data_IF_964088095782
#
_entry.id   IF_964088095782
#
_cell.length_a   1.000
_cell.length_b   1.000
_cell.length_c   1.000
_cell.angle_alpha   90.00
_cell.angle_beta   90.00
_cell.angle_gamma   90.00
#
_symmetry.space_group_name_H-M   'P 1'
#
loop_
_entity.id
_entity.type
_entity.pdbx_description
1 polymer ?
#
# COMPACT_ATOMS: atom_id res chain seq x y z
N UNK A 1 -22.12 30.67 5.34
CA UNK A 1 -20.95 31.90 6.34
C UNK A 1 -19.71 31.48 5.16
N UNK A 2 -19.23 32.27 4.71
CA UNK A 2 -17.79 32.10 4.30
C UNK A 2 -16.84 32.37 5.18
N UNK A 3 -16.19 31.90 5.88
CA UNK A 3 -15.01 32.10 7.07
C UNK A 3 -13.40 32.36 6.21
N UNK A 4 -13.65 33.70 6.25
CA UNK A 4 -12.32 34.81 5.51
C UNK A 4 -10.89 34.19 6.31
N UNK A 5 -10.47 33.52 5.90
CA UNK A 5 -8.93 32.71 5.92
C UNK A 5 -8.49 34.14 6.28
N UNK A 6 -8.15 33.73 7.88
CA UNK A 6 -6.99 34.73 8.42
C UNK A 6 -5.41 34.55 7.45
N UNK A 7 -4.56 35.51 7.20
CA UNK A 7 -3.68 35.51 6.82
C UNK A 7 -2.69 35.56 8.23
N UNK A 8 -1.81 34.76 9.20
CA UNK A 8 -1.06 35.10 10.01
C UNK A 8 0.50 34.50 9.57
N UNK A 9 1.56 36.12 9.20
CA UNK A 9 2.50 35.46 9.13
C UNK A 9 3.11 35.18 7.78
N UNK A 10 2.62 35.61 6.89
CA UNK A 10 2.43 34.66 5.49
C UNK A 10 2.09 33.60 5.44
N UNK A 11 1.79 33.32 6.53
CA UNK A 11 0.94 31.73 6.19
C UNK A 11 -1.22 32.01 6.34
N UNK A 12 -1.32 30.82 5.00
CA UNK A 12 -2.53 30.87 4.62
C UNK A 12 -3.11 29.63 5.27
N UNK A 13 -4.22 29.82 5.86
CA UNK A 13 -5.74 28.19 6.33
C UNK A 13 -5.68 27.70 5.02
N UNK A 14 -5.13 26.74 5.12
CA UNK A 14 -5.80 26.08 3.58
C UNK A 14 -7.55 25.08 4.05
N UNK A 15 -7.91 25.13 2.54
CA UNK A 15 -9.15 24.42 3.20
C UNK A 15 -9.28 23.09 2.91
N UNK A 16 -9.61 22.27 4.03
CA UNK A 16 -10.21 21.24 3.73
C UNK A 16 -10.89 20.68 3.00
N UNK A 17 -10.18 20.51 1.97
CA UNK A 17 -11.54 19.91 0.22
C UNK A 17 -11.20 18.37 0.20
N UNK A 18 -12.08 17.94 -1.06
CA UNK A 18 -11.87 16.59 -1.17
C UNK A 18 -10.74 16.12 -1.73
N UNK A 19 -9.70 16.56 -2.31
CA UNK A 19 -8.47 16.58 -2.77
C UNK A 19 -7.37 17.04 -1.27
N UNK A 20 -7.67 17.05 -0.30
CA UNK A 20 -6.71 17.51 1.06
C UNK A 20 -4.93 16.96 0.51
N UNK A 21 -5.41 15.98 0.17
CA UNK A 21 -3.86 15.34 0.41
C UNK A 21 -3.13 15.55 -0.89
N UNK A 22 -3.85 15.85 -2.10
CA UNK A 22 -3.11 16.28 -3.69
C UNK A 22 -2.77 17.87 -3.10
N UNK A 23 -3.50 18.81 -2.23
CA UNK A 23 -3.41 19.86 -2.43
C UNK A 23 -2.62 20.36 -1.20
N UNK A 24 -2.45 19.48 -0.13
CA UNK A 24 -1.47 20.02 1.01
C UNK A 24 -0.12 18.82 0.79
N UNK A 25 -0.16 18.69 -0.53
CA UNK A 25 0.62 17.35 -0.75
C UNK A 25 2.21 17.97 -1.12
N UNK A 26 3.13 18.87 -0.31
CA UNK A 26 4.31 19.45 0.07
C UNK A 26 5.41 18.39 0.93
N UNK A 27 4.78 16.95 1.24
CA UNK A 27 4.97 15.97 1.57
C UNK A 27 5.16 15.02 0.29
N UNK A 28 6.84 14.97 0.00
CA UNK A 28 7.06 14.12 -1.20
C UNK A 28 6.52 12.77 -0.67
N UNK A 29 5.39 12.25 -1.24
CA UNK A 29 4.97 10.71 -1.29
C UNK A 29 5.19 9.75 -2.52
N UNK A 30 5.90 8.89 -1.78
CA UNK A 30 6.39 7.89 -3.21
C UNK A 30 5.33 7.84 -3.62
N UNK A 31 5.54 7.31 -5.11
CA UNK A 31 4.49 6.94 -5.59
C UNK A 31 4.81 5.03 -5.56
N UNK A 32 4.32 4.35 -5.37
CA UNK A 32 4.67 2.54 -5.26
C UNK A 32 3.63 1.85 -5.82
N UNK A 33 4.09 0.77 -6.77
CA UNK A 33 2.92 0.32 -7.49
C UNK A 33 3.09 -0.94 -6.80
N UNK A 34 1.85 -1.69 -5.86
CA UNK A 34 1.36 -2.71 -5.02
C UNK A 34 1.26 -4.00 -5.88
N UNK A 35 1.73 -4.87 -6.00
CA UNK A 35 1.69 -6.24 -6.69
C UNK A 35 0.86 -7.30 -5.85
N UNK A 36 -0.33 -7.59 -6.33
CA UNK A 36 -1.02 -8.26 -5.73
C UNK A 36 -1.90 -9.51 -6.66
N UNK A 37 -2.28 -10.92 -6.46
CA UNK A 37 -2.47 -11.94 -7.00
C UNK A 37 -3.93 -12.02 -7.06
N UNK A 38 -4.41 -11.89 -8.66
CA UNK A 38 -5.93 -12.05 -8.90
C UNK A 38 -6.36 -13.17 -8.45
N UNK A 39 -8.06 -13.16 -8.86
CA UNK A 39 -8.22 -14.97 -8.52
C UNK A 39 -7.76 -15.93 -9.64
N UNK A 40 -7.35 -15.20 -11.07
CA UNK A 40 -6.57 -16.14 -11.87
C UNK A 40 -5.40 -16.38 -12.05
N UNK A 41 -4.81 -15.90 -10.74
CA UNK A 41 -3.23 -16.21 -10.16
C UNK A 41 -2.13 -14.77 -11.24
N UNK A 42 -3.00 -14.10 -12.09
CA UNK A 42 -1.71 -13.22 -12.75
C UNK A 42 -2.22 -11.84 -11.28
N UNK A 43 -0.67 -11.43 -11.78
CA UNK A 43 -0.01 -9.94 -10.46
C UNK A 43 -1.15 -8.98 -11.13
N UNK A 44 -1.81 -8.49 -10.48
CA UNK A 44 -2.48 -6.89 -10.31
C UNK A 44 -2.03 -5.49 -9.86
N UNK A 45 -0.79 -5.06 -10.80
CA UNK A 45 -0.52 -3.90 -10.01
C UNK A 45 -1.23 -2.89 -9.55
N UNK A 46 -1.42 -2.14 -9.04
CA UNK A 46 -1.98 -1.13 -8.58
C UNK A 46 -1.09 0.31 -7.84
N UNK A 47 -0.91 1.33 -8.10
CA UNK A 47 -1.04 2.68 -7.78
C UNK A 47 -0.89 3.16 -6.39
N UNK A 48 -0.16 3.55 -5.53
CA UNK A 48 -0.71 4.18 -4.02
C UNK A 48 0.53 4.93 -3.92
N UNK A 49 0.39 6.15 -3.50
CA UNK A 49 0.74 7.38 -2.60
C UNK A 49 0.77 6.98 -0.87
N UNK A 50 -0.11 6.46 -0.40
CA UNK A 50 -0.47 6.24 0.94
C UNK A 50 0.55 4.51 1.35
N UNK A 51 1.32 4.79 1.29
CA UNK A 51 2.03 3.28 1.39
C UNK A 51 3.68 3.92 2.28
N UNK A 52 3.90 3.26 3.42
CA UNK A 52 4.86 4.10 4.47
C UNK A 52 5.35 3.00 5.28
N UNK A 53 6.88 2.99 5.70
CA UNK A 53 6.70 2.26 6.94
C UNK A 53 6.53 2.37 8.12
N UNK A 54 6.18 1.51 8.88
CA UNK A 54 5.46 0.98 10.22
C UNK A 54 6.56 0.54 10.99
N UNK A 55 6.47 1.19 11.95
CA UNK A 55 7.38 0.94 12.94
C UNK A 55 6.53 0.46 14.77
N UNK A 56 7.54 -1.18 14.64
CA UNK A 56 6.29 -1.55 16.02
C UNK A 56 7.42 -1.32 16.78
N UNK A 57 7.16 -0.68 17.97
CA UNK A 57 8.13 -0.83 19.16
C UNK A 57 8.54 -2.29 19.73
N UNK A 58 9.36 -3.10 20.02
CA UNK A 58 9.44 -3.95 20.95
C UNK A 58 9.23 -5.33 19.78
N UNK A 59 9.38 -5.53 18.41
CA UNK A 59 9.14 -6.22 17.69
C UNK A 59 10.18 -6.36 16.74
N UNK A 60 10.80 -7.80 16.66
CA UNK A 60 11.64 -8.14 15.66
C UNK A 60 11.56 -8.41 14.11
N UNK A 61 10.34 -7.39 14.15
CA UNK A 61 10.10 -7.19 11.92
C UNK A 61 9.44 -5.84 11.86
N UNK A 62 9.86 -5.69 10.33
CA UNK A 62 9.43 -4.39 9.72
C UNK A 62 8.41 -4.78 9.36
N UNK A 63 7.54 -3.67 9.30
CA UNK A 63 5.89 -3.72 8.44
C UNK A 63 5.99 -2.13 7.66
N UNK A 64 5.48 -2.39 6.74
CA UNK A 64 4.68 -1.71 5.90
C UNK A 64 3.31 -0.84 6.10
N UNK A 65 2.50 0.48 6.07
CA UNK A 65 1.32 0.35 6.20
C UNK A 65 0.87 0.72 4.66
N UNK A 66 0.00 -0.10 4.31
CA UNK A 66 -0.86 0.64 2.94
C UNK A 66 -2.48 0.97 3.07
N UNK A 67 -2.65 2.30 2.37
CA UNK A 67 -4.05 2.65 2.59
C UNK A 67 -4.60 2.60 1.45
N UNK A 68 -5.64 1.62 1.43
CA UNK A 68 -6.52 2.01 -0.18
C UNK A 68 -8.07 1.82 0.13
N UNK A 69 -8.68 1.75 -0.97
CA UNK A 69 -10.14 1.41 -1.15
C UNK A 69 -10.34 0.67 -0.87
N UNK A 70 -11.11 -0.49 -0.05
CA UNK A 70 -11.31 -1.52 0.55
C UNK A 70 -12.51 -2.16 -0.79
N UNK A 71 -12.97 -1.31 -2.05
CA UNK A 71 -13.10 -2.05 -3.39
C UNK A 71 -12.55 -1.98 -4.14
N UNK A 72 -11.12 -1.67 -4.09
CA UNK A 72 -10.27 -1.75 -4.95
C UNK A 72 -9.49 -3.27 -5.25
N UNK A 73 -9.43 -3.74 -6.58
CA UNK A 73 -8.57 -4.56 -6.66
C UNK A 73 -7.32 -5.20 -5.85
N UNK A 74 -6.26 -4.49 -5.49
CA UNK A 74 -5.60 -4.47 -4.42
C UNK A 74 -6.16 -5.26 -3.29
N UNK A 75 -7.23 -4.62 -2.48
CA UNK A 75 -7.85 -4.53 -1.43
C UNK A 75 -8.42 -6.16 -1.35
N UNK A 76 -9.02 -6.10 -2.48
CA UNK A 76 -10.09 -7.72 -2.55
C UNK A 76 -8.69 -8.59 -2.21
N UNK A 77 -7.49 -8.78 -3.25
CA UNK A 77 -6.87 -9.76 -3.55
C UNK A 77 -6.06 -9.62 -1.85
N UNK A 78 -5.52 -8.64 -1.15
CA UNK A 78 -4.86 -8.83 0.36
C UNK A 78 -5.39 -9.35 0.75
N UNK A 79 -6.79 -9.30 1.26
CA UNK A 79 -7.78 -9.96 1.98
C UNK A 79 -7.60 -11.14 1.38
N UNK A 80 -7.30 -11.67 0.75
CA UNK A 80 -8.16 -13.19 -0.12
C UNK A 80 -6.86 -13.77 0.48
N UNK A 81 -5.56 -13.21 0.10
CA UNK A 81 -4.28 -14.18 0.00
C UNK A 81 -2.78 -14.14 0.95
N UNK A 82 -3.48 -12.88 2.00
CA UNK A 82 -2.48 -12.24 2.87
C UNK A 82 -0.93 -11.90 2.05
N UNK A 83 -0.87 -11.63 0.81
CA UNK A 83 0.59 -11.42 0.02
C UNK A 83 0.45 -10.03 -1.23
N UNK A 84 1.52 -9.87 -0.39
CA UNK A 84 1.48 -8.25 -1.39
C UNK A 84 3.33 -8.16 -2.18
N UNK A 85 3.24 -7.24 -2.89
CA UNK A 85 4.82 -6.93 -2.97
C UNK A 85 4.61 -5.29 -3.55
N UNK A 86 5.58 -4.49 -2.44
CA UNK A 86 5.72 -2.76 -2.68
C UNK A 86 6.61 -2.61 -3.63
N UNK A 87 6.56 -2.27 -4.94
CA UNK A 87 7.53 -1.50 -5.67
C UNK A 87 8.17 -0.24 -6.11
N UNK A 88 9.03 0.13 -5.48
CA UNK A 88 9.35 1.69 -5.62
C UNK A 88 9.77 1.90 -7.09
N UNK A 89 9.29 2.40 -7.66
CA UNK A 89 9.03 2.88 -8.97
C UNK A 89 10.75 4.32 -9.46
N UNK A 90 11.07 4.07 -10.83
CA UNK A 90 12.52 5.39 -10.95
C UNK A 90 11.45 5.96 -11.45
N UNK A 91 11.82 7.84 -11.59
CA UNK A 91 11.22 8.78 -11.57
C UNK A 91 11.32 9.12 -13.03
N UNK A 92 11.38 7.82 -14.11
CA UNK A 92 11.06 8.07 -15.32
C UNK A 92 9.72 8.26 -16.18
N UNK A 93 9.85 9.76 -16.60
CA UNK A 93 8.11 9.88 -17.13
C UNK A 93 7.55 8.89 -17.72
N UNK A 94 7.79 7.84 -18.24
CA UNK A 94 7.29 6.44 -19.15
C UNK A 94 6.35 6.12 -17.67
N UNK A 95 7.02 5.71 -16.82
CA UNK A 95 6.49 4.63 -15.64
C UNK A 95 5.81 5.74 -14.50
N UNK A 96 5.78 7.09 -14.47
CA UNK A 96 4.55 7.87 -14.02
C UNK A 96 3.76 7.90 -14.84
N UNK A 97 3.56 7.78 -16.01
CA UNK A 97 2.27 7.62 -16.79
C UNK A 97 1.48 6.24 -16.40
N UNK A 98 2.17 5.57 -16.57
CA UNK A 98 1.41 4.10 -16.20
C UNK A 98 1.70 3.82 -14.99
N UNK A 99 1.90 4.23 -13.90
CA UNK A 99 1.39 4.57 -12.61
C UNK A 99 0.05 5.15 -12.28
N UNK A 100 -0.05 6.30 -13.54
CA UNK A 100 -1.06 6.82 -13.36
C UNK A 100 -2.51 6.17 -13.67
N UNK A 101 -1.95 5.51 -15.03
CA UNK A 101 -3.11 4.60 -15.76
C UNK A 101 -3.27 3.44 -14.42
N UNK A 102 -2.37 2.66 -14.15
CA UNK A 102 -2.43 1.56 -12.95
C UNK A 102 -3.22 2.02 -11.62
N UNK A 103 -3.21 3.16 -11.79
CA UNK A 103 -4.16 3.71 -10.63
C UNK A 103 -5.80 4.12 -10.75
N UNK A 104 -6.22 4.33 -12.03
CA UNK A 104 -7.52 4.47 -12.11
C UNK A 104 -8.52 2.85 -11.78
N UNK A 105 -9.32 3.28 -11.15
CA UNK A 105 -10.49 1.75 -11.01
C UNK A 105 -11.48 1.66 -12.27
N UNK A 106 -11.38 0.16 -11.98
CA UNK A 106 -12.80 -0.31 -12.58
C UNK A 106 -12.35 -1.54 -13.54
N UNK A 107 -11.13 -1.48 -13.67
CA UNK A 107 -10.93 -2.76 -14.91
C UNK A 107 -10.58 -4.12 -14.33
N UNK A 108 -10.83 -4.81 -15.02
CA UNK A 108 -10.37 -6.83 -14.64
C UNK A 108 -8.70 -6.12 -14.07
N UNK A 109 -7.97 -7.12 -13.88
CA UNK A 109 -7.13 -7.45 -13.87
C UNK A 109 -6.01 -7.90 -15.00
N UNK A 110 -7.06 -8.63 -15.72
CA UNK A 110 -6.82 -9.30 -17.37
C UNK A 110 -6.83 -7.88 -18.11
N UNK A 111 -8.07 -7.00 -18.30
CA UNK A 111 -7.72 -6.01 -18.48
C UNK A 111 -6.63 -4.80 -18.50
N UNK A 112 -6.11 -4.74 -16.93
CA UNK A 112 -5.46 -3.48 -16.92
C UNK A 112 -4.13 -3.96 -17.19
N UNK A 113 -3.43 -5.49 -16.53
CA UNK A 113 -2.39 -6.14 -17.15
C UNK A 113 -2.04 -6.10 -18.33
N UNK A 114 -2.80 -6.00 -19.43
CA UNK A 114 -2.51 -6.43 -20.97
C UNK A 114 -1.85 -5.42 -21.45
N UNK A 115 -1.65 -4.29 -20.92
CA UNK A 115 -0.86 -3.25 -22.04
C UNK A 115 0.18 -2.70 -20.60
N UNK A 116 0.37 -3.34 -20.09
CA UNK A 116 1.61 -3.07 -18.55
C UNK A 116 3.15 -2.76 -18.87
N UNK A 117 3.63 -1.67 -19.46
CA UNK A 117 4.52 -1.76 -19.57
C UNK A 117 6.30 -2.27 -18.51
N UNK A 118 5.69 -2.49 -17.02
CA UNK A 118 6.10 -3.61 -16.79
C UNK A 118 6.95 -4.61 -17.11
N UNK A 119 8.28 -4.86 -17.18
CA UNK A 119 8.38 -6.70 -16.71
C UNK A 119 8.12 -7.11 -15.27
N UNK A 120 7.45 -8.22 -15.36
CA UNK A 120 7.18 -8.71 -14.17
C UNK A 120 7.52 -9.72 -13.82
N UNK A 121 8.71 -10.30 -12.76
CA UNK A 121 9.82 -11.39 -12.72
C UNK A 121 9.68 -11.79 -11.20
N UNK A 122 9.55 -13.04 -10.91
CA UNK A 122 9.00 -14.11 -9.92
C UNK A 122 10.28 -13.25 -8.62
N UNK A 123 9.58 -12.85 -7.40
CA UNK A 123 10.74 -12.36 -6.50
C UNK A 123 11.17 -13.49 -5.22
N UNK A 124 12.22 -13.38 -4.82
CA UNK A 124 12.83 -14.08 -4.35
C UNK A 124 12.07 -15.33 -3.32
N UNK A 125 10.83 -14.93 -2.55
CA UNK A 125 9.95 -16.14 -2.12
C UNK A 125 9.00 -16.84 -3.14
N UNK A 126 9.07 -16.09 -4.21
CA UNK A 126 8.62 -17.15 -4.71
C UNK A 126 9.34 -18.35 -5.17
N UNK A 127 10.37 -17.88 -5.82
CA UNK A 127 11.58 -18.59 -5.88
C UNK A 127 12.02 -19.64 -4.92
N UNK A 128 12.08 -19.55 -3.53
CA UNK A 128 12.10 -19.84 -2.53
C UNK A 128 10.77 -21.01 -2.13
N UNK A 129 9.62 -20.81 -2.56
CA UNK A 129 8.56 -21.38 -2.36
C UNK A 129 7.66 -21.81 -3.35
N UNK A 130 8.42 -22.85 -4.45
CA UNK A 130 7.99 -23.17 -5.80
C UNK A 130 6.71 -23.59 -5.68
N UNK A 131 5.88 -24.29 -4.47
CA UNK A 131 4.72 -24.83 -4.61
C UNK A 131 3.35 -23.93 -4.00
N UNK A 132 4.08 -22.35 -3.67
CA UNK A 132 2.59 -20.94 -3.29
C UNK A 132 3.46 -20.33 -4.52
N UNK A 133 2.51 -19.53 -4.56
CA UNK A 133 1.99 -18.43 -5.90
C UNK A 133 2.26 -16.92 -4.79
N UNK A 134 2.72 -16.12 -5.50
CA UNK A 134 3.42 -14.96 -4.90
C UNK A 134 2.89 -14.04 -5.70
N UNK A 135 2.68 -12.86 -5.53
CA UNK A 135 2.90 -11.47 -6.93
C UNK A 135 3.87 -11.11 -7.14
N UNK A 136 4.23 -11.14 -8.27
CA UNK A 136 5.64 -10.77 -8.80
C UNK A 136 5.82 -9.61 -8.75
N UNK A 137 7.35 -8.96 -8.85
CA UNK A 137 7.82 -7.71 -8.61
C UNK A 137 8.18 -7.38 -9.83
N UNK A 138 8.33 -5.65 -10.15
CA UNK A 138 8.25 -4.68 -10.53
C UNK A 138 9.87 -5.17 -10.94
N UNK A 139 10.79 -5.59 -12.39
CA UNK A 139 12.20 -5.49 -12.84
C UNK A 139 12.61 -4.37 -12.59
N UNK A 140 12.16 -3.52 -13.08
CA UNK A 140 12.38 -1.72 -13.17
C UNK A 140 12.65 -1.44 -12.06
N UNK A 141 12.17 -1.49 -10.52
CA UNK A 141 11.93 -1.03 -9.64
C UNK A 141 13.26 -0.69 -8.96
N UNK A 142 13.54 -0.09 -7.93
CA UNK A 142 14.67 0.67 -7.47
C UNK A 142 14.87 -0.17 -5.88
N UNK A 143 13.61 -0.87 -5.90
CA UNK A 143 13.67 -1.28 -4.59
C UNK A 143 12.00 -1.99 -3.98
N UNK A 144 12.52 -3.20 -3.64
CA UNK A 144 11.17 -4.11 -3.52
C UNK A 144 10.87 -4.58 -2.26
N UNK A 145 9.69 -4.31 -1.46
CA UNK A 145 9.43 -5.36 -0.74
C UNK A 145 8.40 -6.65 -1.18
N UNK A 146 8.62 -7.74 -0.79
CA UNK A 146 7.68 -8.64 -0.52
C UNK A 146 7.33 -8.88 1.06
N UNK A 147 6.19 -8.87 1.15
CA UNK A 147 5.20 -8.37 2.25
C UNK A 147 4.09 -9.55 2.25
N UNK A 148 3.80 -9.75 3.57
CA UNK A 148 2.72 -10.87 4.05
C UNK A 148 1.81 -9.82 5.07
N UNK A 149 0.14 -9.70 4.81
CA UNK A 149 -0.72 -9.30 5.51
C UNK A 149 -1.11 -10.64 6.37
N UNK A 150 -1.06 -10.07 7.83
CA UNK A 150 -1.52 -11.01 8.80
C UNK A 150 -2.90 -9.99 9.67
N UNK A 151 -4.21 -10.70 9.49
CA UNK A 151 -5.06 -9.83 10.47
C UNK A 151 -4.97 -9.51 11.67
N UNK A 152 -4.42 -10.67 12.41
CA UNK A 152 -3.75 -10.08 14.11
C UNK A 152 -2.12 -10.55 13.97
N UNK A 153 -1.38 -9.39 14.23
CA UNK A 153 -0.10 -9.84 14.42
C UNK A 153 0.43 -10.26 15.82
N UNK A 154 1.19 -11.23 15.81
CA UNK A 154 1.09 -12.67 17.02
C UNK A 154 1.79 -11.54 17.99
N UNK A 155 1.55 -11.70 19.33
CA UNK A 155 1.75 -11.24 20.38
C UNK A 155 1.23 -10.07 20.52
N UNK A 156 0.59 -9.47 19.90
CA UNK A 156 -0.25 -8.64 20.29
C UNK A 156 -1.02 -8.78 21.59
N UNK A 157 -1.62 -9.80 21.81
CA UNK A 157 -2.36 -9.81 23.05
C UNK A 157 -1.60 -10.01 24.27
N UNK A 158 -0.12 -10.12 23.54
CA UNK A 158 0.94 -10.32 25.14
C UNK A 158 1.38 -8.96 25.49
N UNK A 159 1.22 -8.20 24.58
CA UNK A 159 2.17 -6.84 24.77
C UNK A 159 1.66 -6.32 25.94
N UNK A 160 1.84 -6.30 27.36
CA UNK A 160 1.48 -5.81 28.83
C UNK A 160 1.87 -4.26 28.71
N UNK A 161 1.33 -3.30 27.50
CA UNK A 161 1.06 -2.31 26.98
C UNK A 161 0.03 -2.04 28.18
N UNK A 162 0.28 -1.10 29.52
CA UNK A 162 -0.95 -0.35 29.82
C UNK A 162 -2.35 -0.02 28.93
N UNK A 163 -3.18 -0.57 29.38
CA UNK A 163 -5.09 -0.70 28.77
C UNK A 163 -5.05 0.71 28.29
N UNK A 164 -4.01 1.62 28.48
CA UNK A 164 -4.55 3.09 27.85
C UNK A 164 -3.79 3.19 26.44
N UNK A 165 -3.04 2.28 26.24
CA UNK A 165 -2.36 1.88 24.78
C UNK A 165 -2.53 1.06 24.25
N UNK A 166 -4.04 0.56 23.51
CA UNK A 166 -4.09 -0.24 22.83
C UNK A 166 -3.59 0.21 21.50
N UNK A 167 -2.40 -0.86 20.55
CA UNK A 167 -1.80 -0.83 19.31
C UNK A 167 -2.81 -0.37 18.65
N UNK A 168 -2.27 0.83 18.05
CA UNK A 168 -3.40 1.43 16.55
C UNK A 168 -3.64 -0.01 15.65
N UNK A 169 -3.53 -0.89 15.33
CA UNK A 169 -3.11 -1.52 13.98
C UNK A 169 -4.36 -2.73 14.55
N UNK A 170 -4.49 -3.17 15.78
CA UNK A 170 -6.09 -3.70 16.27
C UNK A 170 -7.59 -2.80 15.61
N UNK A 171 -7.01 -1.69 15.43
CA UNK A 171 -7.97 -1.01 14.99
C UNK A 171 -8.22 -0.23 13.57
N UNK A 172 -7.11 -0.85 12.98
CA UNK A 172 -6.39 -0.03 11.74
C UNK A 172 -6.15 -1.34 10.74
N UNK A 173 -6.27 -2.54 10.90
CA UNK A 173 -5.77 -3.74 10.69
C UNK A 173 -6.62 -4.49 9.69
N UNK A 174 -7.35 -4.37 8.37
CA UNK A 174 -8.00 -4.86 7.61
C UNK A 174 -8.83 -3.57 7.38
N UNK A 175 -10.51 -4.38 7.09
CA UNK A 175 -11.55 -2.86 6.48
C UNK A 175 -11.56 -2.35 7.90
N UNK A 176 -11.38 -1.09 7.22
CA UNK A 176 -11.50 -0.05 9.09
C UNK A 176 -12.92 0.89 8.66
N UNK A 177 -13.18 1.42 7.52
CA UNK A 177 -14.28 2.09 7.23
C UNK A 177 -15.25 1.54 6.16
N UNK A 178 -16.50 1.91 5.93
CA UNK A 178 -17.19 2.06 4.80
C UNK A 178 -16.07 1.97 3.55
N UNK A 179 -15.42 2.49 3.40
CA UNK A 179 -14.80 3.35 2.00
C UNK A 179 -13.03 2.28 1.96
N UNK A 180 -12.78 2.47 3.31
CA UNK A 180 -11.76 2.06 3.45
C UNK A 180 -10.82 1.13 3.87
N UNK A 181 -9.55 0.61 3.54
CA UNK A 181 -8.81 -0.44 4.00
C UNK A 181 -7.41 -0.01 4.80
N UNK A 182 -6.80 -0.61 5.66
CA UNK A 182 -5.58 -0.46 6.11
C UNK A 182 -5.06 -1.88 5.95
N UNK A 183 -3.81 -2.01 5.61
CA UNK A 183 -3.28 -3.25 5.41
C UNK A 183 -1.58 -3.31 6.39
N UNK A 184 -1.71 -3.54 7.58
CA UNK A 184 -0.20 -3.76 8.36
C UNK A 184 0.92 -4.76 7.51
N UNK A 185 1.38 -4.89 6.42
CA UNK A 185 2.25 -5.64 6.07
C UNK A 185 3.26 -5.78 6.49
N UNK A 186 3.86 -6.93 6.98
CA UNK A 186 5.10 -7.19 7.42
C UNK A 186 5.89 -7.64 6.45
N UNK A 187 7.36 -6.71 6.10
CA UNK A 187 8.54 -6.84 5.22
C UNK A 187 9.14 -8.39 5.33
N UNK A 188 9.51 -9.33 4.70
CA UNK A 188 10.37 -10.08 4.63
C UNK A 188 11.73 -9.63 4.21
N UNK A 189 12.66 -9.55 5.06
CA UNK A 189 13.90 -9.32 5.04
C UNK A 189 14.76 -10.47 4.92
N UNK A 190 15.61 -10.71 3.78
CA UNK A 190 16.28 -11.70 3.17
C UNK A 190 17.55 -11.45 3.12
#
# INVERSE_FOLDING_TARGET
MKKELEELNGFKDLRIVDNFYQTSSFFPMPTTEIGTLSESGLTNLGSYSLCFPYYIAGKDYYAMILCCRNSSNTAKNILRTGKCTINFITDKRKYFKEAVRLGYPGETTEEKMKDCIFNLVDGKRARENPNEQYPKIIQEAFQVFECTWVRELDGAENDKVQDEYLPPYHQFNGITSQFGAHFLSLIHIS
#
